data_IF_062762663413
#
_entry.id   IF_062762663413
#
_cell.length_a   1.000
_cell.length_b   1.000
_cell.length_c   1.000
_cell.angle_alpha   90.00
_cell.angle_beta   90.00
_cell.angle_gamma   90.00
#
_symmetry.space_group_name_H-M   'P 1'
#
loop_
_entity.id
_entity.type
_entity.pdbx_description
1 polymer ?
#
# COMPACT_ATOMS: atom_id res chain seq x y z
N UNK A 1 13.76 -29.92 26.20
CA UNK A 1 13.87 -29.10 27.76
C UNK A 1 12.95 -30.04 28.56
N UNK A 2 11.37 -29.74 28.48
CA UNK A 2 10.74 -30.35 29.12
C UNK A 2 10.81 -32.14 29.47
N UNK A 3 10.49 -32.59 28.37
CA UNK A 3 10.96 -34.22 28.35
C UNK A 3 12.68 -34.57 28.93
N UNK A 4 13.38 -33.99 28.54
CA UNK A 4 14.57 -34.64 29.31
C UNK A 4 14.64 -34.16 30.89
N UNK A 5 14.34 -33.04 31.19
CA UNK A 5 14.03 -32.64 32.78
C UNK A 5 12.80 -33.89 33.24
N UNK A 6 11.98 -34.13 32.47
CA UNK A 6 10.99 -35.57 33.30
C UNK A 6 11.97 -36.61 32.91
N UNK A 7 12.73 -37.31 32.42
CA UNK A 7 13.43 -38.24 32.14
C UNK A 7 14.46 -38.46 33.42
N UNK A 8 15.48 -37.03 32.97
CA UNK A 8 16.12 -36.87 34.45
C UNK A 8 15.40 -36.54 36.16
N UNK A 9 13.76 -36.35 36.12
CA UNK A 9 13.41 -36.71 37.65
C UNK A 9 12.60 -38.24 37.98
N UNK A 10 12.51 -38.57 36.56
CA UNK A 10 12.62 -40.55 36.92
C UNK A 10 13.41 -41.08 37.64
N UNK A 11 14.84 -40.83 36.56
CA UNK A 11 16.02 -41.33 36.93
C UNK A 11 16.38 -40.76 38.22
N UNK A 12 16.15 -39.55 39.01
CA UNK A 12 16.56 -39.26 40.72
C UNK A 12 15.68 -39.74 41.28
N UNK A 13 14.70 -40.52 41.12
CA UNK A 13 13.30 -40.98 41.67
C UNK A 13 12.31 -40.53 42.35
N UNK A 14 12.36 -38.93 42.08
CA UNK A 14 10.56 -38.64 42.05
C UNK A 14 9.45 -38.80 42.14
N UNK A 15 8.45 -38.82 42.38
CA UNK A 15 7.32 -39.61 42.25
C UNK A 15 6.89 -38.83 41.11
N UNK A 16 6.00 -39.54 40.38
CA UNK A 16 5.66 -39.54 38.82
C UNK A 16 4.62 -38.60 38.93
N UNK A 17 3.33 -37.74 39.67
CA UNK A 17 3.07 -36.54 39.68
C UNK A 17 3.66 -35.75 40.14
N UNK A 18 4.79 -35.39 40.59
CA UNK A 18 6.12 -34.47 40.53
C UNK A 18 6.45 -34.20 39.43
N UNK A 19 7.47 -35.14 38.71
CA UNK A 19 7.48 -34.92 37.31
C UNK A 19 6.87 -34.90 36.53
N UNK A 20 5.31 -34.69 36.69
CA UNK A 20 4.48 -34.23 35.77
C UNK A 20 4.40 -32.67 35.97
N UNK A 21 4.13 -32.16 37.41
CA UNK A 21 3.84 -30.67 37.80
C UNK A 21 5.51 -30.00 37.30
N UNK A 22 6.86 -30.99 37.27
CA UNK A 22 7.91 -29.76 36.96
C UNK A 22 7.62 -29.86 34.94
N UNK A 23 7.34 -30.81 34.51
CA UNK A 23 6.94 -30.61 33.04
C UNK A 23 6.19 -30.03 32.79
N UNK A 24 4.90 -29.62 33.08
CA UNK A 24 4.06 -28.37 33.18
C UNK A 24 4.60 -27.14 33.52
N UNK A 25 5.50 -27.28 34.25
CA UNK A 25 5.82 -25.59 34.61
C UNK A 25 7.24 -25.45 33.90
N UNK A 26 7.78 -26.74 33.03
CA UNK A 26 8.70 -25.76 32.19
C UNK A 26 8.42 -25.70 30.73
N UNK A 27 7.20 -26.26 30.57
CA UNK A 27 6.42 -25.82 29.26
C UNK A 27 6.24 -24.42 29.20
N UNK A 28 5.25 -24.49 30.34
CA UNK A 28 4.56 -22.95 30.39
C UNK A 28 6.20 -21.82 30.56
N UNK A 29 6.77 -22.07 31.22
CA UNK A 29 8.49 -21.26 31.60
C UNK A 29 8.83 -20.87 30.15
N UNK A 30 8.83 -21.48 29.26
CA UNK A 30 9.26 -21.80 27.66
C UNK A 30 8.58 -21.14 26.50
N UNK A 31 6.85 -21.22 26.66
CA UNK A 31 6.34 -20.49 25.81
C UNK A 31 6.18 -19.12 26.00
N UNK A 32 6.32 -18.39 24.86
CA UNK A 32 6.18 -16.89 25.66
C UNK A 32 4.39 -16.67 25.04
N UNK A 33 3.92 -16.89 25.74
CA UNK A 33 2.35 -16.58 25.83
C UNK A 33 2.26 -14.89 25.18
N UNK A 34 2.42 -14.16 25.71
CA UNK A 34 2.41 -12.47 24.94
C UNK A 34 2.79 -12.08 24.15
N UNK A 35 3.93 -13.14 23.40
CA UNK A 35 4.45 -12.63 21.94
C UNK A 35 3.24 -12.42 21.05
N UNK A 36 2.96 -13.29 20.79
CA UNK A 36 1.59 -12.95 19.79
C UNK A 36 0.62 -11.76 19.73
N UNK A 37 0.39 -11.94 21.06
CA UNK A 37 -1.08 -10.20 21.30
C UNK A 37 0.16 -9.31 21.03
N UNK A 38 1.50 -9.01 21.54
CA UNK A 38 2.31 -7.99 21.16
C UNK A 38 2.66 -8.31 19.75
N UNK A 39 2.57 -8.66 18.65
CA UNK A 39 2.85 -9.34 17.58
C UNK A 39 1.61 -8.32 16.60
N UNK A 40 0.66 -8.79 17.14
CA UNK A 40 -1.06 -8.38 16.48
C UNK A 40 -0.98 -6.74 17.19
N UNK A 41 -0.52 -6.19 18.13
CA UNK A 41 -1.00 -4.57 18.74
C UNK A 41 0.04 -4.28 18.27
N UNK A 42 1.35 -4.39 17.48
CA UNK A 42 2.47 -4.16 16.50
C UNK A 42 1.92 -3.37 15.13
N UNK A 43 0.90 -4.67 14.86
CA UNK A 43 0.61 -4.82 13.27
C UNK A 43 -0.84 -3.93 13.26
N UNK A 44 -1.21 -3.87 14.19
CA UNK A 44 -2.72 -2.90 14.42
C UNK A 44 -2.61 -1.45 14.58
N UNK A 45 -1.23 -1.10 15.37
CA UNK A 45 -1.23 0.11 15.26
C UNK A 45 -0.52 0.55 13.86
N UNK A 46 0.42 0.17 13.44
CA UNK A 46 0.80 0.02 12.27
C UNK A 46 -0.28 -0.04 10.87
N UNK A 47 -1.25 -0.82 10.82
CA UNK A 47 -2.47 -0.25 10.29
C UNK A 47 -3.38 1.03 10.69
N UNK A 48 -3.16 0.91 11.79
CA UNK A 48 -4.38 2.67 11.65
C UNK A 48 -3.22 3.51 11.28
N UNK A 49 -1.90 3.73 11.51
CA UNK A 49 -1.32 5.05 11.04
C UNK A 49 -1.62 4.64 9.37
N UNK A 50 -1.59 3.55 8.68
CA UNK A 50 -1.23 3.78 7.44
C UNK A 50 -2.97 3.93 6.80
N UNK A 51 -3.92 4.05 7.79
CA UNK A 51 -5.38 4.03 7.45
C UNK A 51 -5.49 5.47 7.61
N UNK A 52 -4.78 6.12 8.51
CA UNK A 52 -4.90 7.76 8.87
C UNK A 52 -4.14 8.48 7.36
N UNK A 53 -3.32 7.96 6.69
CA UNK A 53 -2.85 8.34 5.24
C UNK A 53 -3.68 7.54 3.95
N UNK A 54 -4.83 7.67 3.85
CA UNK A 54 -5.96 6.81 2.92
C UNK A 54 -5.61 5.41 2.63
N UNK A 55 -4.51 4.56 3.33
CA UNK A 55 -4.47 3.16 2.94
C UNK A 55 -4.92 2.33 4.27
N UNK A 56 -6.28 1.87 3.32
CA UNK A 56 -6.75 0.90 4.16
C UNK A 56 -6.64 -0.26 4.01
N UNK A 57 -5.80 -1.15 5.36
CA UNK A 57 -5.32 -2.37 5.46
C UNK A 57 -6.79 -3.61 6.03
N UNK A 58 -7.07 -4.54 4.93
CA UNK A 58 -7.91 -5.57 5.33
C UNK A 58 -7.37 -6.44 5.94
N UNK A 59 -6.63 -6.72 6.05
CA UNK A 59 -5.81 -8.22 6.32
C UNK A 59 -4.45 -7.75 7.10
N UNK A 60 -4.12 -7.82 8.43
CA UNK A 60 -3.15 -7.42 9.22
C UNK A 60 -1.66 -7.78 8.57
N UNK A 61 -1.62 -9.39 8.41
CA UNK A 61 -0.32 -9.68 7.85
C UNK A 61 0.08 -8.99 6.38
N UNK A 62 -0.98 -8.31 5.74
CA UNK A 62 -0.23 -7.45 4.32
C UNK A 62 0.35 -6.12 4.94
N UNK A 63 0.51 -5.58 5.95
CA UNK A 63 1.63 -4.92 6.53
C UNK A 63 2.95 -5.55 6.74
N UNK A 64 3.18 -6.34 6.99
CA UNK A 64 4.48 -6.98 7.04
C UNK A 64 4.78 -7.37 5.37
N UNK A 65 3.80 -8.12 4.49
CA UNK A 65 4.04 -8.56 3.25
C UNK A 65 4.31 -6.95 2.53
N UNK A 66 3.93 -6.37 2.68
CA UNK A 66 4.54 -4.82 1.81
C UNK A 66 5.48 -4.30 2.56
N UNK A 67 6.14 -4.83 3.69
CA UNK A 67 7.26 -4.57 4.29
C UNK A 67 8.60 -5.41 3.40
N UNK A 68 8.34 -6.56 3.14
CA UNK A 68 9.19 -7.77 2.58
C UNK A 68 9.17 -7.89 1.41
N UNK A 69 8.27 -7.13 0.51
CA UNK A 69 8.13 -7.22 -0.98
C UNK A 69 8.97 -6.96 -1.81
N UNK A 70 9.86 -7.53 -2.69
CA UNK A 70 10.44 -7.79 -3.66
C UNK A 70 10.72 -6.81 -4.89
N UNK A 71 9.27 -7.30 -5.49
CA UNK A 71 8.58 -6.84 -6.65
C UNK A 71 7.16 -6.73 -6.48
N UNK A 72 7.51 -5.45 -7.43
CA UNK A 72 5.66 -4.40 -7.26
C UNK A 72 5.01 -5.01 -9.07
N UNK A 73 4.13 -5.61 -9.21
CA UNK A 73 3.31 -5.96 -10.79
C UNK A 73 2.58 -4.97 -10.52
N UNK A 74 2.26 -4.09 -11.22
CA UNK A 74 1.07 -2.66 -11.27
C UNK A 74 0.32 -2.90 -12.74
N UNK A 75 -0.57 -2.79 -12.56
CA UNK A 75 -1.44 -2.54 -13.40
C UNK A 75 -1.26 -1.12 -14.25
N UNK A 76 -1.42 -0.76 -15.27
CA UNK A 76 -1.19 0.21 -15.89
C UNK A 76 -2.71 1.35 -16.24
N UNK A 77 -3.58 0.62 -16.42
CA UNK A 77 -5.10 1.99 -16.39
C UNK A 77 -5.64 1.69 -15.44
N UNK A 78 -5.94 3.27 -15.03
CA UNK A 78 -6.46 3.32 -13.07
C UNK A 78 -5.79 3.13 -12.34
N UNK A 79 -4.22 2.73 -12.02
CA UNK A 79 -3.59 2.86 -11.29
C UNK A 79 -2.08 3.52 -11.44
N UNK A 80 -1.19 2.95 -12.43
CA UNK A 80 -0.43 3.94 -13.09
C UNK A 80 -0.70 5.15 -14.12
N UNK A 81 -1.92 5.36 -14.66
CA UNK A 81 -2.81 6.32 -15.30
C UNK A 81 -3.98 6.94 -14.74
N UNK A 82 -4.39 7.99 -14.70
CA UNK A 82 -5.71 9.00 -14.55
C UNK A 82 -6.61 7.75 -15.12
N UNK A 83 -6.94 7.12 -15.90
CA UNK A 83 -7.74 6.34 -16.83
C UNK A 83 -8.56 7.24 -17.24
N UNK A 84 -8.21 8.56 -18.00
CA UNK A 84 -8.40 9.68 -18.03
C UNK A 84 -7.82 10.09 -19.63
N UNK A 85 -8.61 10.27 -21.01
CA UNK A 85 -8.04 11.06 -22.12
C UNK A 85 -7.47 12.38 -22.03
N UNK A 86 -6.65 12.73 -21.79
CA UNK A 86 -5.73 14.28 -21.11
C UNK A 86 -4.97 14.27 -22.70
N UNK A 87 -5.20 15.74 -23.51
CA UNK A 87 -4.06 16.10 -24.69
C UNK A 87 -2.49 16.24 -23.58
N UNK A 88 -1.41 15.57 -24.47
CA UNK A 88 0.01 15.63 -23.68
C UNK A 88 0.41 16.60 -24.56
N UNK A 89 0.52 16.36 -25.95
CA UNK A 89 1.28 17.12 -26.74
C UNK A 89 0.48 18.11 -27.85
N UNK A 90 0.85 19.22 -28.47
CA UNK A 90 0.15 19.96 -29.63
C UNK A 90 1.30 19.92 -30.26
N UNK A 91 1.02 20.36 -31.85
CA UNK A 91 1.96 20.77 -32.40
C UNK A 91 1.36 22.17 -33.50
N UNK A 92 2.11 23.21 -33.30
CA UNK A 92 1.74 25.11 -34.25
C UNK A 92 2.72 25.19 -33.62
N UNK A 93 2.86 26.38 -35.05
CA UNK A 93 4.30 26.94 -35.30
C UNK A 93 5.68 26.51 -36.05
N UNK A 94 5.58 24.74 -36.39
CA UNK A 94 6.75 24.21 -36.38
C UNK A 94 7.58 23.35 -34.97
N UNK A 95 6.30 23.78 -33.77
CA UNK A 95 7.17 23.27 -32.37
C UNK A 95 6.31 22.47 -31.61
N UNK A 96 6.96 21.67 -30.97
CA UNK A 96 6.07 20.68 -30.18
C UNK A 96 5.73 21.37 -29.15
N UNK A 97 4.77 21.24 -28.21
CA UNK A 97 3.94 22.13 -27.03
C UNK A 97 3.42 20.89 -26.12
N UNK A 98 4.05 20.96 -25.11
CA UNK A 98 3.61 19.99 -24.58
C UNK A 98 2.86 20.42 -23.12
N UNK A 99 1.87 19.68 -22.80
CA UNK A 99 0.79 20.15 -22.40
C UNK A 99 0.72 19.29 -20.82
N UNK A 100 -0.07 20.29 -19.68
CA UNK A 100 0.25 19.45 -18.65
C UNK A 100 -1.12 18.35 -18.49
N UNK A 101 -0.39 17.22 -18.14
CA UNK A 101 -1.09 16.29 -18.27
C UNK A 101 -1.48 15.66 -16.51
N UNK A 102 -0.99 16.58 -15.34
CA UNK A 102 -1.32 16.57 -14.14
C UNK A 102 -2.55 16.39 -13.96
N UNK A 103 -3.30 16.08 -12.77
CA UNK A 103 -4.77 15.89 -11.87
C UNK A 103 -5.00 16.99 -11.58
N UNK A 104 -3.89 18.37 -10.68
CA UNK A 104 -3.79 18.89 -10.24
C UNK A 104 -3.39 20.30 -10.69
N UNK A 105 -2.77 20.16 -12.17
CA UNK A 105 -2.42 21.00 -12.58
C UNK A 105 -1.03 21.94 -12.07
N UNK A 106 -0.19 21.00 -11.72
CA UNK A 106 1.26 21.56 -11.44
C UNK A 106 2.02 20.90 -12.18
N UNK A 107 1.90 21.02 -13.42
CA UNK A 107 3.16 20.64 -14.73
C UNK A 107 3.20 21.75 -15.31
N UNK A 108 4.07 21.82 -16.54
CA UNK A 108 4.65 22.72 -17.38
C UNK A 108 3.39 23.94 -17.65
N UNK A 109 3.52 25.13 -17.99
CA UNK A 109 2.93 25.77 -18.59
C UNK A 109 3.50 26.23 -19.97
N UNK A 110 2.57 26.58 -20.87
CA UNK A 110 2.86 27.27 -22.49
C UNK A 110 2.05 28.16 -22.85
N UNK A 111 2.54 28.78 -23.51
CA UNK A 111 2.52 30.27 -24.03
C UNK A 111 1.05 30.15 -24.89
N UNK A 112 -0.16 30.61 -24.45
CA UNK A 112 -1.14 30.40 -24.71
C UNK A 112 -1.36 32.27 -25.54
N UNK A 113 -0.60 32.52 -25.81
CA UNK A 113 -1.07 34.20 -26.26
C UNK A 113 -0.41 33.71 -28.38
N UNK A 114 -0.05 32.99 -28.51
CA UNK A 114 0.54 33.18 -30.46
C UNK A 114 -0.54 32.74 -30.83
N UNK A 115 -0.53 33.13 -32.09
CA UNK A 115 -1.61 33.13 -33.28
C UNK A 115 -2.10 32.02 -33.65
N UNK A 116 -0.85 30.60 -33.61
CA UNK A 116 -1.16 30.05 -34.09
C UNK A 116 -1.96 28.72 -32.82
N UNK A 117 -1.59 29.02 -31.89
CA UNK A 117 -2.22 28.32 -30.77
C UNK A 117 -3.97 28.68 -30.62
N UNK A 118 -3.99 30.40 -30.77
CA UNK A 118 -5.68 30.65 -30.76
C UNK A 118 -6.35 29.93 -32.06
N UNK A 119 -6.08 29.76 -33.01
CA UNK A 119 -6.58 29.58 -33.96
C UNK A 119 -6.83 27.59 -33.85
N UNK A 120 -6.20 27.08 -33.27
CA UNK A 120 -5.95 25.69 -32.77
C UNK A 120 -7.07 25.18 -32.08
N UNK A 121 -6.99 26.61 -30.50
CA UNK A 121 -7.80 26.22 -29.09
C UNK A 121 -9.49 26.54 -30.48
N UNK A 122 -9.45 27.32 -31.30
CA UNK A 122 -11.28 27.82 -31.82
C UNK A 122 -11.36 26.47 -32.52
N UNK A 123 -10.78 25.97 -33.15
CA UNK A 123 -10.94 25.01 -34.16
C UNK A 123 -11.75 24.05 -33.45
N UNK A 124 -10.52 23.11 -31.82
CA UNK A 124 -10.88 22.11 -31.19
C UNK A 124 -12.02 22.44 -30.25
N UNK A 125 -12.68 23.88 -29.93
CA UNK A 125 -13.43 23.81 -29.26
C UNK A 125 -15.08 24.35 -29.64
N UNK A 126 -14.56 24.80 -31.35
CA UNK A 126 -16.15 24.24 -32.52
C UNK A 126 -16.34 22.96 -32.77
N UNK A 127 -15.20 22.97 -33.07
CA UNK A 127 -15.41 20.91 -34.23
C UNK A 127 -15.37 20.07 -32.78
N UNK A 128 -16.40 20.38 -32.19
CA UNK A 128 -16.48 19.38 -30.48
C UNK A 128 -17.66 18.98 -30.12
N UNK A 129 -18.27 18.07 -29.93
CA UNK A 129 -19.33 17.68 -29.72
C UNK A 129 -19.56 16.74 -28.22
N UNK A 130 -18.57 17.21 -27.83
CA UNK A 130 -18.28 17.24 -25.94
C UNK A 130 -18.87 18.32 -25.45
N UNK A 131 -20.28 17.83 -24.10
CA UNK A 131 -20.64 19.11 -23.42
C UNK A 131 -20.35 18.24 -21.88
N UNK A 132 -20.47 19.45 -21.01
CA UNK A 132 -20.51 18.98 -19.51
C UNK A 132 -21.50 18.64 -19.25
N UNK A 133 -21.92 17.74 -17.83
CA UNK A 133 -22.94 17.58 -17.74
C UNK A 133 -23.25 18.43 -16.65
N UNK A 134 -24.23 19.17 -16.61
CA UNK A 134 -24.69 20.16 -15.73
C UNK A 134 -24.67 20.04 -14.28
N UNK A 135 -24.32 20.17 -12.78
CA UNK A 135 -23.97 20.13 -11.83
C UNK A 135 -22.59 19.40 -10.92
N UNK A 136 -21.94 18.63 -12.08
CA UNK A 136 -20.51 17.66 -12.60
C UNK A 136 -19.42 19.09 -11.75
#
# INVERSE_FOLDING_TARGET
MGVSFFIIAFILGYYWLDAVIFLIGIIVANVPEGLLATVTVCLTLTAKRMASKNCLVKNLEAVETLGSTSTICSDKTGTLTQNRMTVAHMWFDNQIIEADTTEDQSGVQYDRTSPGFKALARIATLCNRAEFKGGQ
#
